data_IF_103647304805
#
_entry.id   IF_103647304805
#
_cell.length_a   1.000
_cell.length_b   1.000
_cell.length_c   1.000
_cell.angle_alpha   90.00
_cell.angle_beta   90.00
_cell.angle_gamma   90.00
#
_symmetry.space_group_name_H-M   'P 1'
#
loop_
_entity.id
_entity.type
_entity.pdbx_description
1 polymer ?
#
# COMPACT_ATOMS: atom_id res chain seq x y z
N UNK A 1 -23.57 18.23 14.47
CA UNK A 1 -22.94 17.29 13.92
C UNK A 1 -23.16 16.08 14.80
N UNK A 2 -23.41 14.51 14.08
CA UNK A 2 -23.50 13.36 15.16
C UNK A 2 -22.08 12.85 15.54
N UNK A 3 -21.82 12.87 16.68
CA UNK A 3 -20.40 12.54 17.43
C UNK A 3 -19.54 11.25 16.50
N UNK A 4 -20.58 10.52 15.92
CA UNK A 4 -19.84 9.08 14.92
C UNK A 4 -19.32 10.02 13.78
N UNK A 5 -20.15 11.15 13.26
CA UNK A 5 -19.45 11.89 12.07
C UNK A 5 -18.25 12.69 12.08
N UNK A 6 -18.08 12.68 13.38
CA UNK A 6 -16.77 13.35 13.27
C UNK A 6 -15.62 12.85 13.72
N UNK A 7 -15.55 11.59 13.86
CA UNK A 7 -14.67 10.60 14.58
C UNK A 7 -14.20 9.85 13.56
N UNK A 8 -15.26 9.80 12.58
CA UNK A 8 -15.10 8.85 10.93
C UNK A 8 -13.91 10.60 10.42
N UNK A 9 -14.78 11.35 10.04
CA UNK A 9 -13.96 12.26 9.29
C UNK A 9 -12.69 12.73 9.62
N UNK A 10 -12.44 12.69 11.47
CA UNK A 10 -11.10 12.90 12.03
C UNK A 10 -10.28 11.87 11.39
N UNK A 11 -10.54 10.59 11.40
CA UNK A 11 -10.18 9.04 11.01
C UNK A 11 -9.67 9.53 9.78
N UNK A 12 -10.61 9.75 8.53
CA UNK A 12 -10.70 10.14 6.97
C UNK A 12 -9.08 11.08 6.73
N UNK A 13 -9.04 12.39 7.90
CA UNK A 13 -8.31 13.93 7.47
C UNK A 13 -7.16 12.87 7.79
N UNK A 14 -6.68 12.15 9.14
CA UNK A 14 -5.68 11.57 9.81
C UNK A 14 -5.20 10.86 8.99
N UNK A 15 -5.79 9.48 8.26
CA UNK A 15 -4.85 8.53 7.70
C UNK A 15 -4.96 8.59 6.20
N UNK A 16 -6.12 9.69 5.20
CA UNK A 16 -6.44 9.56 3.97
C UNK A 16 -4.72 9.66 3.01
N UNK A 17 -4.14 10.30 3.67
CA UNK A 17 -2.74 10.60 2.58
C UNK A 17 -2.13 9.69 2.69
N UNK A 18 -2.06 8.53 3.91
CA UNK A 18 -1.82 6.85 3.95
C UNK A 18 -2.51 5.97 2.77
N UNK A 19 -3.37 6.01 3.01
CA UNK A 19 -4.77 4.99 2.58
C UNK A 19 -4.23 5.41 1.11
N UNK A 20 -4.40 6.34 0.76
CA UNK A 20 -3.86 6.75 -0.94
C UNK A 20 -2.39 6.09 -1.26
N UNK A 21 -1.37 6.46 -0.25
CA UNK A 21 -0.30 6.23 -0.65
C UNK A 21 -0.16 4.82 -0.77
N UNK A 22 -0.84 4.16 -0.07
CA UNK A 22 -0.20 2.34 0.03
C UNK A 22 -1.31 1.84 -1.09
N UNK A 23 -2.53 2.62 -1.26
CA UNK A 23 -3.56 2.17 -3.28
C UNK A 23 -2.69 2.81 -4.05
N UNK A 24 -1.93 3.61 -4.19
CA UNK A 24 -0.95 4.22 -5.78
C UNK A 24 -0.09 2.75 -5.36
N UNK A 25 1.04 2.48 -4.38
CA UNK A 25 1.75 1.30 -4.03
C UNK A 25 1.40 0.38 -4.59
N UNK A 26 0.55 -0.25 -4.81
CA UNK A 26 -0.54 -1.54 -4.96
C UNK A 26 -0.78 -1.73 -6.59
N UNK A 27 -1.59 -0.55 -7.13
CA UNK A 27 -1.93 0.20 -8.15
C UNK A 27 -1.20 0.21 -9.47
N UNK A 28 -0.06 1.27 -8.86
CA UNK A 28 0.53 1.86 -10.01
C UNK A 28 -0.12 2.97 -10.86
N UNK A 29 -1.18 3.24 -10.51
CA UNK A 29 -2.43 4.23 -11.44
C UNK A 29 -3.07 5.31 -10.06
N UNK A 30 -2.63 6.88 -11.07
CA UNK A 30 -2.91 7.75 -9.82
C UNK A 30 -4.70 7.52 -9.09
N UNK A 31 -5.70 7.12 -10.68
CA UNK A 31 -6.96 7.28 -11.12
C UNK A 31 -7.39 6.11 -10.56
N UNK A 32 -7.05 5.04 -9.77
CA UNK A 32 -7.35 3.79 -9.93
C UNK A 32 -7.24 3.98 -8.33
N UNK A 33 -5.73 4.07 -7.60
CA UNK A 33 -5.87 4.69 -6.65
C UNK A 33 -7.08 5.78 -5.42
N UNK A 34 -7.38 6.94 -6.06
CA UNK A 34 -8.31 7.84 -5.71
C UNK A 34 -9.67 6.84 -5.88
N UNK A 35 -9.82 6.39 -6.67
CA UNK A 35 -11.29 5.36 -6.57
C UNK A 35 -11.19 4.20 -5.75
N UNK A 36 -10.11 3.24 -5.52
CA UNK A 36 -9.51 2.54 -4.54
C UNK A 36 -9.92 3.20 -2.86
N UNK A 37 -9.90 3.99 -2.51
CA UNK A 37 -9.49 5.14 -1.53
C UNK A 37 -11.12 5.14 -1.26
N UNK A 38 -11.49 6.48 -2.29
CA UNK A 38 -13.25 6.35 -2.36
C UNK A 38 -14.19 4.85 -1.88
N UNK A 39 -13.89 4.08 -2.56
CA UNK A 39 -14.82 2.93 -2.81
C UNK A 39 -14.74 2.49 -0.59
N UNK A 40 -13.31 2.28 -0.49
CA UNK A 40 -13.25 2.46 0.66
C UNK A 40 -13.72 3.00 1.74
N UNK A 41 -13.24 4.22 1.75
CA UNK A 41 -14.25 5.45 2.35
C UNK A 41 -15.82 5.36 2.71
N UNK A 42 -16.42 4.48 1.55
CA UNK A 42 -17.34 4.98 1.69
C UNK A 42 -18.11 3.38 2.48
N UNK A 43 -17.53 2.30 2.14
CA UNK A 43 -17.66 1.08 2.95
C UNK A 43 -16.98 1.61 4.43
N UNK A 44 -16.28 2.14 4.94
CA UNK A 44 -15.34 2.56 6.45
C UNK A 44 -16.67 3.50 6.80
N UNK A 45 -17.45 4.03 6.05
CA UNK A 45 -18.43 4.97 6.41
C UNK A 45 -19.61 4.24 7.01
N UNK A 46 -20.32 2.87 6.40
CA UNK A 46 -21.35 1.95 6.54
C UNK A 46 -21.09 1.42 7.59
N UNK A 47 -19.77 0.60 7.62
CA UNK A 47 -19.50 -0.10 8.85
C UNK A 47 -18.77 0.70 10.08
N UNK A 48 -18.62 1.65 10.30
CA UNK A 48 -17.87 2.66 10.83
C UNK A 48 -18.74 2.64 12.66
N UNK A 49 -19.79 2.22 12.54
CA UNK A 49 -20.49 1.83 14.10
C UNK A 49 -20.27 0.35 14.54
N UNK A 50 -19.74 -0.38 13.98
CA UNK A 50 -19.05 -1.59 13.84
C UNK A 50 -17.25 -1.76 14.43
N UNK A 51 -17.01 -0.58 14.50
CA UNK A 51 -15.32 -0.25 14.85
C UNK A 51 -15.66 -0.09 16.54
N UNK A 52 -15.38 -1.14 17.34
CA UNK A 52 -15.52 -0.92 18.65
C UNK A 52 -14.31 0.06 19.18
N UNK A 53 -12.88 0.02 19.14
CA UNK A 53 -11.66 0.44 19.60
C UNK A 53 -11.77 1.43 17.74
N UNK A 54 -11.48 2.70 18.78
CA UNK A 54 -10.77 3.81 17.75
C UNK A 54 -9.53 3.65 17.53
N UNK A 55 -8.92 3.05 18.34
CA UNK A 55 -7.07 2.75 18.07
C UNK A 55 -6.56 2.06 17.18
N UNK A 56 -7.99 1.22 16.52
CA UNK A 56 -7.22 0.39 15.46
C UNK A 56 -8.11 1.03 14.07
N UNK A 57 -8.56 2.02 14.04
CA UNK A 57 -9.03 2.67 12.84
C UNK A 57 -8.15 2.69 11.51
N UNK A 58 -6.81 2.95 11.98
CA UNK A 58 -5.98 3.16 11.17
C UNK A 58 -5.52 1.48 10.45
N UNK A 59 -5.29 0.55 11.22
CA UNK A 59 -5.26 -1.22 10.91
C UNK A 59 -6.55 -1.16 9.84
N UNK A 60 -7.74 -1.42 10.83
CA UNK A 60 -8.91 -1.59 10.20
C UNK A 60 -9.08 -0.84 8.73
N UNK A 61 -9.21 0.67 8.33
CA UNK A 61 -8.92 1.28 6.89
C UNK A 61 -7.82 0.67 6.17
N UNK A 62 -6.65 0.49 6.64
CA UNK A 62 -5.51 -0.17 5.43
C UNK A 62 -6.17 -1.59 4.86
N UNK A 63 -6.90 -2.50 5.91
CA UNK A 63 -7.35 -3.50 5.23
C UNK A 63 -8.37 -3.34 4.67
N UNK A 64 -9.64 -2.30 4.82
CA UNK A 64 -10.66 -2.25 3.71
C UNK A 64 -9.94 -1.82 2.40
N UNK A 65 -9.03 -0.81 2.33
CA UNK A 65 -8.15 -0.60 1.20
C UNK A 65 -7.79 -1.71 0.40
N UNK A 66 -6.72 -2.36 1.45
CA UNK A 66 -6.53 -3.45 0.73
C UNK A 66 -7.45 -4.28 -0.46
N UNK A 67 -8.84 -4.71 0.80
CA UNK A 67 -10.16 -5.73 -0.09
C UNK A 67 -10.20 -4.92 -1.18
N UNK A 68 -10.05 -3.54 -0.93
CA UNK A 68 -10.94 -2.68 -2.42
C UNK A 68 -9.61 -2.79 -3.51
N UNK A 69 -8.41 -2.68 -3.23
CA UNK A 69 -7.44 -3.11 -4.29
C UNK A 69 -7.63 -4.88 -5.22
N UNK A 70 -7.85 -5.47 -4.22
CA UNK A 70 -8.12 -7.16 -4.23
C UNK A 70 -9.49 -7.28 -5.20
N UNK A 71 -10.55 -6.21 -5.12
CA UNK A 71 -11.70 -6.46 -5.86
C UNK A 71 -11.39 -5.86 -6.57
N UNK A 72 -10.99 -4.68 -7.43
CA UNK A 72 -10.85 -3.55 -8.68
C UNK A 72 -9.80 -4.61 -9.08
N UNK A 73 -9.06 -5.62 -8.93
CA UNK A 73 -7.50 -6.76 -9.83
C UNK A 73 -8.55 -7.49 -10.66
N UNK A 74 -9.76 -7.71 -9.42
CA UNK A 74 -10.92 -9.45 -9.70
C UNK A 74 -11.71 -8.62 -10.79
N UNK A 75 -12.13 -7.29 -10.91
CA UNK A 75 -13.01 -7.21 -11.98
C UNK A 75 -12.30 -6.92 -13.25
N UNK A 76 -10.86 -6.18 -12.98
CA UNK A 76 -10.02 -6.09 -14.75
C UNK A 76 -9.47 -7.21 -15.14
N UNK A 77 -9.15 -8.27 -14.51
CA UNK A 77 -9.10 -9.70 -14.77
C UNK A 77 -10.52 -10.53 -15.53
N UNK A 78 -11.59 -9.82 -15.35
CA UNK A 78 -12.47 -10.25 -16.02
C UNK A 78 -12.55 -9.44 -17.54
N UNK A 79 -12.27 -8.27 -17.49
CA UNK A 79 -12.56 -6.92 -18.18
C UNK A 79 -11.20 -6.45 -19.55
N UNK A 80 -10.55 -7.88 -19.81
CA UNK A 80 -9.54 -7.37 -20.52
C UNK A 80 -10.12 -6.32 -21.73
N UNK A 81 -9.63 -5.24 -21.69
CA UNK A 81 -9.22 -4.30 -22.93
C UNK A 81 -8.62 -2.95 -22.34
N UNK A 82 -7.03 -3.18 -22.77
CA UNK A 82 -6.57 -2.69 -23.06
C UNK A 82 -6.71 -0.87 -21.98
N UNK A 83 -5.63 -0.51 -21.39
CA UNK A 83 -4.83 0.57 -21.44
C UNK A 83 -3.37 0.68 -20.60
N UNK A 84 -2.26 1.49 -21.26
CA UNK A 84 -0.97 1.98 -20.54
C UNK A 84 -1.29 2.70 -19.08
N UNK A 85 0.05 2.53 -18.50
CA UNK A 85 -0.41 2.99 -17.29
C UNK A 85 0.57 4.71 -17.60
N UNK A 86 0.45 6.09 -17.07
CA UNK A 86 0.87 7.03 -17.15
C UNK A 86 1.55 7.33 -16.04
N UNK A 87 2.96 7.56 -15.97
CA UNK A 87 3.50 7.53 -14.61
C UNK A 87 4.00 9.29 -14.93
N UNK A 88 3.36 9.33 -13.73
CA UNK A 88 3.98 11.41 -13.77
C UNK A 88 3.24 11.87 -12.70
N UNK A 89 4.28 11.96 -11.98
CA UNK A 89 4.15 13.35 -10.37
C UNK A 89 4.15 12.77 -9.08
N UNK A 90 4.98 12.60 -8.17
CA UNK A 90 5.34 13.04 -6.85
C UNK A 90 6.06 14.35 -6.13
N UNK A 91 5.83 14.54 -5.18
CA UNK A 91 6.44 15.92 -4.62
C UNK A 91 7.73 15.03 -3.76
N UNK A 92 8.90 15.92 -3.64
CA UNK A 92 10.08 16.20 -3.63
C UNK A 92 10.90 15.76 -1.96
N UNK A 93 12.01 15.51 -2.52
CA UNK A 93 13.34 15.27 -1.61
C UNK A 93 13.41 14.01 -1.21
N UNK A 94 13.85 13.49 -2.10
CA UNK A 94 15.93 12.57 -2.55
C UNK A 94 15.92 12.76 -4.01
N UNK A 95 16.89 12.12 -4.49
CA UNK A 95 17.27 12.42 -5.68
C UNK A 95 15.88 11.66 -6.93
N UNK A 96 15.12 12.69 -7.63
CA UNK A 96 14.54 11.74 -8.43
C UNK A 96 14.71 10.18 -9.16
N UNK A 97 16.09 10.44 -9.83
CA UNK A 97 15.83 9.25 -9.91
C UNK A 97 16.35 7.81 -8.92
N UNK A 98 16.92 8.32 -7.90
CA UNK A 98 16.76 6.93 -6.93
C UNK A 98 15.61 6.70 -6.35
N UNK A 99 14.61 7.44 -6.51
CA UNK A 99 13.50 7.29 -6.06
C UNK A 99 12.85 6.82 -6.72
N UNK A 100 12.59 7.05 -8.30
CA UNK A 100 12.31 6.17 -9.56
C UNK A 100 12.84 4.35 -9.02
N UNK A 101 14.08 4.65 -9.14
CA UNK A 101 14.98 3.12 -9.20
C UNK A 101 14.09 2.55 -8.26
N UNK A 102 13.97 3.24 -6.68
CA UNK A 102 13.37 2.44 -5.22
C UNK A 102 12.04 2.05 -5.29
N UNK A 103 11.10 3.04 -6.34
CA UNK A 103 9.48 2.85 -6.60
C UNK A 103 9.74 1.01 -7.59
N UNK A 104 10.28 1.34 -8.54
CA UNK A 104 10.73 0.14 -9.24
C UNK A 104 10.80 -1.17 -9.06
N UNK A 105 12.05 -1.00 -8.08
CA UNK A 105 12.62 -2.14 -7.26
C UNK A 105 11.57 -2.57 -6.15
N UNK A 106 10.80 -1.78 -5.67
CA UNK A 106 9.66 -2.45 -4.92
C UNK A 106 8.23 -2.87 -5.93
N UNK A 107 7.98 -2.23 -7.26
CA UNK A 107 7.22 -2.72 -8.06
C UNK A 107 7.69 -4.21 -8.52
N UNK A 108 8.46 -4.34 -8.68
CA UNK A 108 9.23 -5.60 -9.13
C UNK A 108 8.71 -6.82 -7.97
N UNK A 109 9.06 -6.59 -6.68
CA UNK A 109 8.59 -7.69 -5.90
C UNK A 109 7.43 -8.65 -6.01
N UNK A 110 7.17 -9.97 -6.04
CA UNK A 110 5.98 -10.22 -5.79
C UNK A 110 5.03 -9.51 -4.46
N UNK A 111 3.81 -9.69 -4.80
CA UNK A 111 2.71 -8.86 -4.28
C UNK A 111 2.40 -9.36 -2.75
N UNK A 112 3.08 -10.31 -2.75
CA UNK A 112 3.04 -11.56 -1.37
C UNK A 112 3.65 -11.09 -0.99
N UNK A 113 4.97 -10.21 -0.86
CA UNK A 113 6.19 -9.53 -0.28
C UNK A 113 6.46 -7.95 -0.61
N UNK A 114 5.61 -7.22 -1.42
CA UNK A 114 5.19 -6.04 -1.46
C UNK A 114 4.53 -5.48 0.02
N UNK A 115 2.91 -6.10 -0.49
CA UNK A 115 2.47 -5.75 0.89
C UNK A 115 2.68 -5.95 2.29
N UNK A 116 3.26 -6.42 2.66
CA UNK A 116 3.57 -6.68 3.86
C UNK A 116 4.86 -5.29 4.36
N UNK A 117 5.68 -5.14 3.30
CA UNK A 117 6.86 -4.56 3.31
C UNK A 117 6.58 -2.96 3.17
N UNK A 118 5.17 -2.62 2.11
CA UNK A 118 4.43 -1.24 1.95
C UNK A 118 4.13 -1.16 3.40
N UNK A 119 2.99 -2.14 4.24
CA UNK A 119 2.36 -2.10 5.50
C UNK A 119 3.53 -1.42 6.31
N UNK A 120 4.44 -1.85 6.36
CA UNK A 120 5.60 -1.85 7.98
C UNK A 120 6.72 -0.45 7.16
N UNK A 121 6.94 -0.07 6.13
CA UNK A 121 7.46 1.27 5.65
C UNK A 121 6.79 2.32 5.75
N UNK A 122 5.06 2.28 5.26
CA UNK A 122 4.58 3.61 4.87
C UNK A 122 3.23 3.46 6.30
N UNK A 123 3.24 2.63 6.97
CA UNK A 123 2.12 2.67 8.09
C UNK A 123 3.01 2.31 9.59
N UNK A 124 4.08 1.53 9.11
CA UNK A 124 4.85 1.48 10.88
C UNK A 124 4.18 0.23 11.36
N UNK A 125 3.44 -0.47 10.75
CA UNK A 125 2.69 -1.53 11.50
C UNK A 125 3.70 -2.48 12.17
N UNK A 126 3.30 -3.03 13.09
CA UNK A 126 3.53 -4.37 13.55
C UNK A 126 3.85 -5.48 12.64
N UNK A 127 4.54 -6.30 13.01
CA UNK A 127 3.81 -7.87 12.43
C UNK A 127 2.80 -8.24 12.61
N UNK A 128 2.06 -8.36 13.38
CA UNK A 128 0.63 -8.82 14.28
C UNK A 128 -0.27 -7.98 13.11
N UNK A 129 -0.48 -6.51 13.40
CA UNK A 129 -1.16 -5.31 12.79
C UNK A 129 -1.19 -5.83 11.22
N UNK A 130 -0.27 -6.36 10.55
CA UNK A 130 0.32 -6.63 9.23
C UNK A 130 -0.68 -8.20 8.83
N UNK A 131 -0.28 -8.87 9.94
CA UNK A 131 -1.16 -10.05 9.46
C UNK A 131 -2.42 -10.39 9.60
N UNK A 132 -3.20 -9.45 10.98
CA UNK A 132 -4.49 -8.73 10.83
C UNK A 132 -5.77 -7.62 9.36
N UNK A 133 -3.92 -7.29 9.03
CA UNK A 133 -4.41 -6.55 7.77
C UNK A 133 -4.49 -7.40 6.20
N UNK A 134 -3.33 -8.89 6.23
CA UNK A 134 -3.37 -9.60 5.52
C UNK A 134 -4.22 -10.93 5.30
N UNK A 135 -5.21 -11.32 6.71
CA UNK A 135 -5.62 -12.33 6.97
C UNK A 135 -4.24 -13.76 6.79
N UNK A 136 -3.39 -13.41 7.73
CA UNK A 136 -2.62 -14.79 7.57
C UNK A 136 -1.58 -14.27 9.05
N UNK A 137 -0.76 -15.63 9.22
CA UNK A 137 -0.01 -15.36 10.41
C UNK A 137 1.03 -14.32 10.53
N UNK A 138 1.18 -14.09 12.01
CA UNK A 138 2.67 -13.37 12.02
C UNK A 138 3.50 -13.79 11.75
N UNK A 139 4.29 -14.98 11.94
CA UNK A 139 5.30 -15.92 11.15
C UNK A 139 5.55 -16.06 9.98
N UNK A 140 4.15 -16.42 9.22
CA UNK A 140 4.67 -16.14 7.50
C UNK A 140 4.52 -14.43 7.37
N UNK A 141 4.02 -13.38 8.04
CA UNK A 141 4.63 -12.12 8.09
C UNK A 141 5.59 -11.81 7.75
N UNK A 142 7.08 -12.51 9.26
CA UNK A 142 7.66 -12.19 9.52
C UNK A 142 9.04 -12.66 8.49
N UNK A 143 8.37 -14.05 7.88
CA UNK A 143 9.01 -14.73 6.67
C UNK A 143 9.25 -13.78 5.53
N UNK A 144 7.46 -13.55 4.92
CA UNK A 144 7.50 -12.28 4.03
C UNK A 144 8.45 -11.23 4.00
N UNK A 145 8.61 -10.27 5.13
CA UNK A 145 9.40 -9.21 5.04
C UNK A 145 10.75 -9.64 5.02
N UNK A 146 10.87 -10.87 5.36
CA UNK A 146 13.03 -11.12 5.41
C UNK A 146 12.84 -11.50 3.65
N UNK A 147 12.23 -11.62 3.13
CA UNK A 147 12.32 -12.24 1.80
C UNK A 147 12.47 -11.13 1.16
N UNK A 148 11.29 -10.00 1.59
CA UNK A 148 11.45 -8.99 0.62
C UNK A 148 12.45 -8.02 0.99
N UNK A 149 12.98 -8.07 2.19
CA UNK A 149 14.59 -7.13 2.43
C UNK A 149 15.80 -7.84 1.79
N UNK A 150 15.44 -9.20 1.39
CA UNK A 150 16.61 -10.32 0.81
C UNK A 150 16.40 -9.49 -0.50
N UNK A 151 15.23 -9.46 -1.24
CA UNK A 151 15.25 -9.47 -2.77
C UNK A 151 15.69 -7.92 -3.21
N UNK A 152 14.95 -6.59 -2.13
CA UNK A 152 15.72 -5.65 -2.80
C UNK A 152 16.97 -5.57 -2.39
N UNK A 153 17.71 -5.96 -1.39
CA UNK A 153 19.66 -6.20 -1.30
C UNK A 153 20.32 -6.57 -2.51
N UNK A 154 19.36 -7.37 -2.85
CA UNK A 154 20.43 -8.52 -4.17
C UNK A 154 20.10 -7.26 -5.11
N UNK A 155 18.82 -6.93 -5.61
CA UNK A 155 18.34 -5.84 -6.64
C UNK A 155 19.56 -4.63 -6.36
N UNK A 156 19.66 -3.86 -5.38
CA UNK A 156 20.89 -3.11 -4.72
C UNK A 156 22.09 -3.09 -5.22
N UNK A 157 22.37 -4.50 -4.86
CA UNK A 157 23.74 -5.02 -4.87
C UNK A 157 24.60 -4.81 -6.29
N UNK A 158 23.32 -5.68 -7.04
CA UNK A 158 23.49 -5.10 -8.47
C UNK A 158 23.14 -4.37 -9.00
N UNK A 159 22.63 -3.40 -9.41
CA UNK A 159 22.37 -2.33 -9.33
C UNK A 159 23.74 -1.39 -9.34
N UNK A 160 24.23 -1.84 -7.85
CA UNK A 160 25.64 -0.50 -7.62
C UNK A 160 26.84 -1.31 -8.43
N UNK A 161 26.63 -2.50 -8.64
CA UNK A 161 27.79 -3.56 -9.19
C UNK A 161 27.91 -2.77 -11.10
N UNK A 162 26.96 -2.58 -11.47
CA UNK A 162 26.52 -2.36 -13.09
C UNK A 162 27.18 -0.38 -12.94
N UNK A 163 26.60 0.46 -11.87
CA UNK A 163 27.20 1.79 -11.65
C UNK A 163 28.94 1.45 -11.56
N UNK A 164 29.41 0.62 -10.78
CA UNK A 164 31.06 0.57 -10.48
C UNK A 164 31.79 0.01 -11.71
N UNK A 165 31.14 -0.41 -12.43
CA UNK A 165 32.33 -1.04 -14.04
C UNK A 165 32.43 -0.08 -14.88
N UNK A 166 31.91 1.23 -15.21
CA UNK A 166 32.14 2.57 -16.08
C UNK A 166 33.06 3.17 -15.51
N UNK A 167 34.46 3.03 -14.84
CA UNK A 167 35.24 3.58 -14.50
C UNK A 167 36.65 3.44 -14.71
#
# INVERSE_FOLDING_TARGET
MSPKRDEFEQAVRAYGAILYRFAYWLCRDRHLAEDIVQDACLRAWNAWSDLRDPSQAKVWLMAIVRNEYLRSRSRSRNDLSLDDVDENQLPQMLSFAERLETEEMVSRLPGTYREPLLLQVLGGFTCAEIAGILGTSEGAVMTRLTRARQALRQRFASANAVRGTGS
#
